data_IF_918392142800
#
_entry.id   IF_918392142800
#
_cell.length_a   1.000
_cell.length_b   1.000
_cell.length_c   1.000
_cell.angle_alpha   90.00
_cell.angle_beta   90.00
_cell.angle_gamma   90.00
#
_symmetry.space_group_name_H-M   'P 1'
#
loop_
_entity.id
_entity.type
_entity.pdbx_description
1 polymer ?
#
# COMPACT_ATOMS: atom_id res chain seq x y z
N UNK A 1 62.08 -12.89 16.69
CA UNK A 1 62.79 -11.57 16.94
C UNK A 1 62.53 -10.75 16.11
N UNK A 2 61.79 -9.76 16.37
CA UNK A 2 60.81 -8.63 16.75
C UNK A 2 59.90 -8.06 16.05
N UNK A 3 58.49 -7.60 16.83
CA UNK A 3 57.71 -6.44 16.99
C UNK A 3 57.72 -5.36 16.28
N UNK A 4 56.24 -4.90 15.58
CA UNK A 4 55.46 -3.92 15.81
C UNK A 4 55.87 -2.65 15.45
N UNK A 5 55.39 -1.22 15.22
CA UNK A 5 54.38 -1.14 14.61
C UNK A 5 54.76 0.94 14.35
N UNK A 6 54.19 1.39 13.32
CA UNK A 6 53.56 2.74 13.15
C UNK A 6 52.83 3.14 11.72
N UNK A 7 51.74 3.79 12.47
CA UNK A 7 50.55 4.33 11.61
C UNK A 7 50.83 5.18 10.67
N UNK A 8 50.60 5.42 9.57
CA UNK A 8 49.48 6.66 9.13
C UNK A 8 48.70 6.68 8.18
N UNK A 9 47.89 7.85 8.31
CA UNK A 9 46.35 7.82 7.99
C UNK A 9 46.33 8.78 6.96
N UNK A 10 45.53 8.55 5.45
CA UNK A 10 44.68 9.50 4.94
C UNK A 10 43.94 8.80 4.00
N UNK A 11 42.43 9.44 3.91
CA UNK A 11 41.58 9.23 2.97
C UNK A 11 41.41 11.05 2.48
N UNK A 12 40.58 11.52 1.05
CA UNK A 12 39.88 10.93 0.46
C UNK A 12 39.75 11.17 -0.71
N UNK A 13 39.04 10.39 -1.56
CA UNK A 13 38.28 10.60 -3.06
C UNK A 13 36.84 9.53 -3.48
N UNK A 14 36.14 10.54 -3.37
CA UNK A 14 34.44 9.82 -3.53
C UNK A 14 34.25 9.58 -5.15
N UNK A 15 34.61 8.38 -5.08
CA UNK A 15 34.23 7.81 -6.72
C UNK A 15 32.68 6.98 -6.23
N UNK A 16 31.27 7.81 -6.53
CA UNK A 16 29.99 6.96 -6.56
C UNK A 16 29.98 6.51 -8.22
N UNK A 17 30.18 5.63 -8.01
CA UNK A 17 29.64 4.54 -9.51
C UNK A 17 28.93 3.98 -9.07
N UNK A 18 27.43 4.18 -9.45
CA UNK A 18 26.03 3.02 -9.63
C UNK A 18 25.48 3.58 -11.11
N UNK A 19 26.44 2.82 -11.82
CA UNK A 19 25.24 2.72 -13.38
C UNK A 19 23.98 1.71 -13.00
N UNK A 20 23.17 2.38 -12.96
CA UNK A 20 21.60 1.81 -12.86
C UNK A 20 20.61 2.64 -14.01
N UNK A 21 20.96 1.72 -15.32
CA UNK A 21 20.09 2.48 -16.32
C UNK A 21 18.84 1.21 -16.25
N UNK A 22 17.73 1.95 -15.82
CA UNK A 22 16.63 0.83 -15.53
C UNK A 22 15.72 1.53 -16.42
N UNK A 23 16.08 0.78 -17.34
CA UNK A 23 14.81 0.76 -18.74
C UNK A 23 13.28 0.71 -18.70
N UNK A 24 12.79 1.84 -19.25
CA UNK A 24 11.49 2.25 -19.29
C UNK A 24 10.48 0.87 -19.28
N UNK A 25 10.74 -0.11 -19.97
CA UNK A 25 10.17 -1.45 -20.53
C UNK A 25 10.39 -2.43 -18.85
N UNK A 26 10.57 -2.45 -17.76
CA UNK A 26 11.11 -2.69 -16.79
C UNK A 26 10.37 -2.10 -15.92
N UNK A 27 10.21 -0.54 -15.46
CA UNK A 27 9.78 -0.36 -14.94
C UNK A 27 8.05 0.03 -15.30
N UNK A 28 7.54 -0.40 -16.34
CA UNK A 28 5.97 -0.54 -16.90
C UNK A 28 6.03 -2.09 -16.67
N UNK A 29 6.89 -3.20 -16.63
CA UNK A 29 6.54 -4.54 -16.70
C UNK A 29 6.32 -4.11 -15.35
N UNK A 30 7.11 -3.63 -14.19
CA UNK A 30 7.27 -3.80 -12.45
C UNK A 30 5.71 -3.16 -12.22
N UNK A 31 5.02 -1.94 -12.75
CA UNK A 31 4.25 -1.36 -12.18
C UNK A 31 2.79 -2.11 -12.52
N UNK A 32 2.87 -2.92 -13.84
CA UNK A 32 1.57 -3.99 -14.25
C UNK A 32 1.82 -4.90 -13.66
N UNK A 33 2.81 -5.43 -13.11
CA UNK A 33 2.99 -6.65 -11.99
C UNK A 33 3.15 -6.48 -10.86
N UNK A 34 2.77 -4.98 -10.11
CA UNK A 34 3.05 -4.73 -8.97
C UNK A 34 1.66 -4.69 -8.01
N UNK A 35 0.58 -4.81 -8.48
CA UNK A 35 -0.66 -4.54 -8.22
C UNK A 35 -1.06 -6.70 -8.08
N UNK A 36 -0.36 -7.34 -8.99
CA UNK A 36 -0.55 -8.33 -8.79
C UNK A 36 0.22 -9.12 -7.60
N UNK A 37 1.34 -8.71 -7.59
CA UNK A 37 2.13 -9.09 -6.15
C UNK A 37 1.79 -8.27 -5.11
N UNK A 38 1.05 -7.46 -5.12
CA UNK A 38 0.55 -6.63 -3.94
C UNK A 38 -0.87 -7.82 -3.51
N UNK A 39 -1.42 -8.11 -4.21
CA UNK A 39 -2.35 -9.43 -4.48
C UNK A 39 -2.34 -10.76 -3.54
N UNK A 40 -0.76 -10.87 -4.30
CA UNK A 40 -0.10 -12.28 -3.76
C UNK A 40 0.60 -11.71 -1.78
N UNK A 41 1.05 -10.85 -2.11
CA UNK A 41 1.33 -10.40 -0.85
C UNK A 41 0.53 -9.82 0.15
N UNK A 42 -1.20 -9.68 -0.12
CA UNK A 42 -1.97 -9.76 0.91
C UNK A 42 -2.49 -10.74 0.98
N UNK A 43 -2.87 -12.02 -0.36
CA UNK A 43 -3.50 -13.50 0.14
C UNK A 43 -2.24 -13.65 1.03
N UNK A 44 -1.30 -13.88 0.87
CA UNK A 44 -0.12 -15.00 1.93
C UNK A 44 0.23 -13.76 3.18
N UNK A 45 0.17 -12.70 3.29
CA UNK A 45 -0.26 -12.40 4.95
C UNK A 45 -1.32 -12.78 5.49
N UNK A 46 -2.81 -12.38 4.79
CA UNK A 46 -3.86 -13.02 5.16
C UNK A 46 -4.06 -14.52 5.75
N UNK A 47 -3.55 -15.04 4.87
CA UNK A 47 -3.48 -16.72 4.63
C UNK A 47 -2.17 -17.31 6.29
N UNK A 48 -1.16 -16.27 6.62
CA UNK A 48 -0.14 -16.51 7.35
C UNK A 48 -1.03 -15.97 8.97
N UNK A 49 -1.05 -15.28 8.75
CA UNK A 49 -2.51 -14.18 10.04
C UNK A 49 -3.33 -15.36 10.22
N UNK A 50 -4.22 -15.82 9.49
CA UNK A 50 -5.52 -16.66 9.67
C UNK A 50 -4.61 -17.90 10.41
N UNK A 51 -3.19 -18.56 10.35
CA UNK A 51 -2.71 -19.53 10.60
C UNK A 51 -2.11 -19.27 12.05
N UNK A 52 -1.86 -18.63 12.42
CA UNK A 52 -1.69 -17.87 13.95
C UNK A 52 -2.15 -17.92 14.47
N UNK A 53 -3.68 -17.40 14.38
CA UNK A 53 -4.86 -17.59 15.27
C UNK A 53 -5.78 -18.50 15.91
N UNK A 54 -5.36 -19.50 15.83
CA UNK A 54 -5.72 -21.19 15.98
C UNK A 54 -5.56 -21.19 17.84
N UNK A 55 -5.08 -20.10 18.52
CA UNK A 55 -5.05 -20.60 20.01
C UNK A 55 -6.83 -19.56 20.48
N UNK A 56 -7.80 -20.62 21.47
CA UNK A 56 -9.18 -20.23 21.46
C UNK A 56 -8.91 -19.15 22.75
N UNK A 57 -9.71 -17.72 21.99
CA UNK A 57 -10.71 -17.29 22.89
C UNK A 57 -10.77 -16.24 22.34
N UNK A 58 -10.92 -15.35 21.41
CA UNK A 58 -11.45 -14.10 20.80
C UNK A 58 -12.20 -14.24 19.51
N UNK A 59 -13.55 -15.33 19.53
CA UNK A 59 -13.92 -15.36 18.43
C UNK A 59 -15.06 -14.46 17.64
N UNK A 60 -15.80 -13.53 18.38
CA UNK A 60 -16.69 -12.43 17.59
C UNK A 60 -15.82 -11.39 17.26
N UNK A 61 -14.45 -10.31 17.74
CA UNK A 61 -13.80 -9.74 18.27
C UNK A 61 -12.65 -9.94 16.10
N UNK A 62 -12.62 -11.03 16.18
CA UNK A 62 -11.71 -11.77 15.31
C UNK A 62 -12.61 -11.80 14.44
N UNK A 63 -13.88 -12.38 13.72
CA UNK A 63 -14.67 -12.66 12.91
C UNK A 63 -14.98 -11.17 12.12
N UNK A 64 -15.41 -10.11 13.31
CA UNK A 64 -15.47 -8.77 12.76
C UNK A 64 -13.98 -8.42 11.81
N UNK A 65 -12.83 -8.75 12.36
CA UNK A 65 -11.61 -8.02 11.59
C UNK A 65 -11.65 -8.88 10.46
N UNK A 66 -11.94 -10.21 10.83
CA UNK A 66 -11.52 -10.75 9.53
C UNK A 66 -12.40 -10.71 8.08
N UNK A 67 -13.87 -10.48 8.60
CA UNK A 67 -14.81 -9.32 7.80
C UNK A 67 -13.99 -8.17 6.86
N UNK A 68 -13.50 -7.39 7.99
CA UNK A 68 -13.28 -6.15 7.67
C UNK A 68 -11.87 -6.14 6.50
N UNK A 69 -10.91 -7.35 6.96
CA UNK A 69 -9.73 -7.55 5.88
C UNK A 69 -10.42 -8.03 4.77
N UNK A 70 -11.27 -9.10 4.63
CA UNK A 70 -12.30 -9.63 3.01
C UNK A 70 -12.62 -8.46 2.57
N UNK A 71 -13.78 -7.43 2.93
CA UNK A 71 -13.84 -6.26 2.36
C UNK A 71 -12.74 -5.82 1.97
N UNK A 72 -12.02 -4.85 2.34
CA UNK A 72 -10.93 -4.34 2.21
C UNK A 72 -9.95 -4.63 0.83
N UNK A 73 -9.64 -6.44 1.14
CA UNK A 73 -9.38 -6.80 -0.61
C UNK A 73 -10.14 -6.89 -1.45
N UNK A 74 -11.35 -7.11 -0.92
CA UNK A 74 -12.14 -6.98 -2.71
C UNK A 74 -12.27 -6.05 -2.82
N UNK A 75 -12.41 -4.82 -2.22
CA UNK A 75 -12.04 -3.31 -2.70
C UNK A 75 -11.16 -3.04 -3.45
N UNK A 76 -9.89 -3.33 -2.70
CA UNK A 76 -8.32 -3.35 -3.41
C UNK A 76 -8.94 -3.78 -4.91
N UNK A 77 -9.20 -5.18 -5.31
CA UNK A 77 -8.97 -5.81 -6.27
C UNK A 77 -9.89 -4.77 -7.36
N UNK A 78 -11.16 -4.78 -6.77
CA UNK A 78 -11.99 -3.63 -7.87
C UNK A 78 -11.66 -2.45 -8.08
N UNK A 79 -10.89 -2.13 -6.85
CA UNK A 79 -10.34 -0.47 -7.64
C UNK A 79 -8.92 -0.54 -8.80
N UNK A 80 -8.25 -1.83 -8.35
CA UNK A 80 -7.28 -2.00 -9.31
C UNK A 80 -7.68 -2.22 -10.71
N UNK A 81 -8.77 -3.60 -10.53
CA UNK A 81 -8.96 -4.38 -11.69
C UNK A 81 -9.79 -3.16 -12.45
N UNK A 82 -10.45 -1.88 -12.09
CA UNK A 82 -11.30 -0.77 -12.43
C UNK A 82 -10.00 0.29 -13.78
N UNK A 83 -9.20 0.19 -12.62
CA UNK A 83 -8.03 1.17 -12.61
C UNK A 83 -7.41 0.97 -14.19
N UNK A 84 -7.42 -0.86 -14.23
CA UNK A 84 -6.63 -1.12 -15.66
C UNK A 84 -7.43 -0.96 -16.36
N UNK A 85 -8.77 -1.11 -16.28
CA UNK A 85 -10.19 -1.14 -17.27
C UNK A 85 -10.17 0.44 -17.88
N UNK A 86 -10.02 0.93 -17.07
CA UNK A 86 -10.14 2.76 -17.98
C UNK A 86 -8.83 2.90 -18.52
N UNK A 87 -7.65 1.99 -18.40
CA UNK A 87 -6.36 2.25 -19.00
C UNK A 87 -6.94 1.76 -20.60
N UNK A 88 -7.07 0.51 -20.53
CA UNK A 88 -7.39 -0.61 -21.22
C UNK A 88 -8.95 -0.03 -22.63
N UNK A 89 -9.61 0.04 -21.97
CA UNK A 89 -10.45 1.05 -23.00
C UNK A 89 -11.14 2.52 -23.07
N UNK A 90 -10.78 2.91 -23.96
CA UNK A 90 -10.63 4.11 -24.10
C UNK A 90 -11.88 5.34 -24.34
N UNK A 91 -12.17 6.13 -24.06
CA UNK A 91 -13.66 7.12 -24.08
C UNK A 91 -14.36 7.43 -25.36
N UNK A 92 -13.26 6.92 -26.44
CA UNK A 92 -13.53 6.90 -28.01
C UNK A 92 -14.02 6.00 -28.70
N UNK A 93 -13.45 4.92 -27.56
CA UNK A 93 -13.76 3.23 -28.08
C UNK A 93 -15.63 3.25 -27.91
N UNK A 94 -15.67 3.00 -26.31
CA UNK A 94 -16.75 2.64 -25.83
C UNK A 94 -16.97 3.39 -25.22
N UNK A 95 -17.72 5.09 -24.71
CA UNK A 95 -17.98 5.83 -23.56
C UNK A 95 -18.60 4.74 -22.60
N UNK A 96 -19.92 4.21 -22.88
CA UNK A 96 -20.79 3.67 -21.84
C UNK A 96 -20.05 2.53 -20.71
N UNK A 97 -18.80 1.99 -21.46
CA UNK A 97 -18.23 1.40 -20.38
C UNK A 97 -16.94 1.95 -19.93
N UNK A 98 -16.45 2.94 -20.53
CA UNK A 98 -15.25 3.56 -19.73
C UNK A 98 -16.12 4.54 -18.60
N UNK A 99 -17.34 4.86 -18.73
CA UNK A 99 -17.97 5.82 -17.58
C UNK A 99 -18.14 5.14 -16.67
N UNK A 100 -18.73 3.63 -16.93
CA UNK A 100 -19.05 2.50 -15.63
C UNK A 100 -17.91 1.96 -14.96
N UNK A 101 -16.70 2.18 -15.30
CA UNK A 101 -14.91 1.44 -15.29
C UNK A 101 -14.74 2.59 -14.27
N UNK A 102 -15.05 3.91 -14.62
CA UNK A 102 -14.47 5.07 -13.89
C UNK A 102 -15.45 5.53 -12.65
N UNK A 103 -16.83 5.28 -12.87
CA UNK A 103 -17.61 4.88 -11.60
C UNK A 103 -17.32 4.05 -10.56
N UNK A 104 -16.88 3.03 -11.02
CA UNK A 104 -16.29 1.61 -9.99
C UNK A 104 -15.06 1.92 -9.85
N UNK A 105 -13.90 2.58 -10.07
CA UNK A 105 -12.64 3.13 -9.87
C UNK A 105 -12.95 4.52 -8.47
N UNK A 106 -13.58 5.33 -8.84
CA UNK A 106 -14.37 6.06 -7.99
C UNK A 106 -15.02 5.71 -6.36
N UNK A 107 -15.68 4.98 -6.81
CA UNK A 107 -16.37 4.13 -5.19
C UNK A 107 -15.42 3.70 -4.94
N UNK A 108 -14.87 2.44 -5.36
CA UNK A 108 -14.22 1.58 -4.64
C UNK A 108 -12.90 1.88 -4.06
N UNK A 109 -11.65 3.11 -4.60
CA UNK A 109 -10.93 3.66 -3.80
C UNK A 109 -11.38 4.81 -2.91
N UNK A 110 -12.53 5.21 -2.71
CA UNK A 110 -12.99 6.02 -1.74
C UNK A 110 -13.60 5.22 -0.87
N UNK A 111 -14.11 4.03 -1.06
CA UNK A 111 -14.28 3.18 -0.25
C UNK A 111 -13.45 2.61 0.30
N UNK A 112 -12.44 1.85 -0.16
CA UNK A 112 -10.74 1.40 0.33
C UNK A 112 -10.35 2.14 0.97
N UNK A 113 -9.99 3.32 0.70
CA UNK A 113 -9.41 4.41 1.65
C UNK A 113 -9.91 4.66 3.01
N UNK A 114 -11.29 4.72 2.83
CA UNK A 114 -12.21 4.71 4.60
C UNK A 114 -12.11 3.43 5.11
N UNK A 115 -11.87 2.38 4.22
CA UNK A 115 -11.90 0.77 5.03
C UNK A 115 -10.64 1.30 5.61
N UNK A 116 -9.37 1.19 5.38
CA UNK A 116 -8.11 0.97 5.77
C UNK A 116 -8.05 2.37 6.82
N UNK A 117 -8.15 3.43 6.89
CA UNK A 117 -8.10 4.85 7.79
C UNK A 117 -8.99 4.18 9.01
N UNK A 118 -10.14 3.80 8.83
CA UNK A 118 -10.84 3.24 9.94
C UNK A 118 -10.66 1.98 9.84
N UNK A 119 -10.00 0.68 9.68
CA UNK A 119 -9.19 -0.16 10.31
C UNK A 119 -8.03 0.29 11.31
N UNK A 120 -7.15 1.02 10.24
CA UNK A 120 -6.10 1.58 11.36
C UNK A 120 -6.09 2.40 12.29
N UNK A 121 -7.46 3.23 12.43
CA UNK A 121 -7.70 3.47 13.70
C UNK A 121 -7.88 2.85 14.62
N UNK A 122 -9.23 1.84 14.30
CA UNK A 122 -9.84 0.64 15.05
C UNK A 122 -8.08 -0.39 15.64
N UNK A 123 -7.54 -0.38 15.54
CA UNK A 123 -6.03 -1.34 15.86
C UNK A 123 -5.33 0.06 16.62
N UNK A 124 -5.45 0.92 16.14
CA UNK A 124 -4.38 2.31 17.03
C UNK A 124 -5.33 2.43 18.67
N UNK A 125 -6.06 2.13 17.97
CA UNK A 125 -7.05 1.92 19.62
C UNK A 125 -6.28 1.04 20.55
N UNK A 126 -6.25 0.37 20.06
CA UNK A 126 -6.19 -1.25 21.01
C UNK A 126 -4.77 -1.18 21.04
N UNK A 127 -3.11 -0.33 20.81
CA UNK A 127 -1.97 -0.11 20.83
C UNK A 127 -1.79 0.95 21.66
N UNK A 128 -1.24 1.50 22.58
CA UNK A 128 -0.84 2.67 23.47
C UNK A 128 0.27 3.65 22.39
N UNK A 129 0.34 3.43 20.96
CA UNK A 129 0.88 4.14 20.42
C UNK A 129 0.75 5.30 19.26
N UNK A 130 0.25 5.78 19.94
CA UNK A 130 -0.92 7.28 19.67
C UNK A 130 -0.23 7.74 18.69
N UNK A 131 1.19 8.18 19.70
CA UNK A 131 1.80 9.84 18.60
C UNK A 131 2.01 9.22 17.22
N UNK A 132 2.81 8.56 16.88
CA UNK A 132 3.26 7.95 15.34
C UNK A 132 2.54 7.71 14.76
N UNK A 133 0.89 6.57 14.89
CA UNK A 133 0.13 6.50 14.14
C UNK A 133 -0.99 8.13 13.90
N UNK A 134 -0.75 8.80 14.43
CA UNK A 134 -1.74 10.23 14.57
C UNK A 134 -0.93 10.72 13.10
N UNK A 135 0.40 10.72 13.04
CA UNK A 135 0.90 11.47 12.20
C UNK A 135 0.12 10.95 10.83
N UNK A 136 0.97 9.75 10.44
CA UNK A 136 0.78 8.65 9.41
C UNK A 136 -1.15 8.81 9.32
N UNK A 137 -1.69 8.95 10.42
CA UNK A 137 -3.09 8.95 9.63
C UNK A 137 -3.68 10.39 9.23
N UNK A 138 -2.98 11.54 9.63
CA UNK A 138 -3.21 12.84 9.28
C UNK A 138 -3.15 12.54 7.82
N UNK A 139 -1.97 12.30 7.02
CA UNK A 139 -1.29 12.68 5.92
C UNK A 139 -2.53 11.45 5.32
N UNK A 140 -3.08 10.49 5.21
CA UNK A 140 -3.93 9.39 4.82
C UNK A 140 -5.32 10.20 5.09
N UNK A 141 -5.75 10.81 5.69
CA UNK A 141 -6.93 11.64 5.69
C UNK A 141 -7.33 12.91 5.05
N UNK A 142 -5.59 13.39 5.01
CA UNK A 142 -5.71 14.90 3.94
C UNK A 142 -5.76 14.25 2.19
N UNK A 143 -5.03 12.79 1.95
CA UNK A 143 -5.33 12.53 1.02
C UNK A 143 -7.01 12.15 0.45
N UNK A 144 -7.57 11.23 1.25
CA UNK A 144 -9.01 10.94 1.52
C UNK A 144 -9.85 12.37 0.87
N UNK A 145 -9.92 13.91 1.76
CA UNK A 145 -10.05 14.84 1.54
C UNK A 145 -9.50 15.73 0.49
N UNK A 146 -8.79 15.32 -0.23
CA UNK A 146 -8.36 15.87 -1.32
C UNK A 146 -9.13 15.48 -2.53
N UNK A 147 -9.20 13.87 -2.16
CA UNK A 147 -9.97 12.91 -3.00
C UNK A 147 -11.52 12.86 -3.56
N UNK A 148 -12.18 13.19 -2.05
CA UNK A 148 -13.15 13.61 -2.29
C UNK A 148 -13.76 14.68 -2.10
N UNK A 149 -13.15 16.46 -2.41
CA UNK A 149 -13.07 17.30 -3.15
C UNK A 149 -13.18 18.01 -4.38
N UNK A 150 -12.21 16.56 -5.27
CA UNK A 150 -11.90 16.55 -6.32
C UNK A 150 -12.88 15.99 -7.29
N UNK A 151 -13.47 14.87 -6.40
CA UNK A 151 -14.62 14.29 -6.95
C UNK A 151 -15.90 15.35 -7.54
N UNK A 152 -16.05 16.02 -6.30
CA UNK A 152 -17.19 17.10 -5.93
C UNK A 152 -16.56 18.08 -7.66
N UNK A 153 -15.50 18.01 -7.46
CA UNK A 153 -15.34 19.43 -8.67
C UNK A 153 -15.56 18.17 -10.01
N UNK A 154 -14.92 17.54 -9.89
CA UNK A 154 -15.18 16.26 -11.26
C UNK A 154 -16.81 16.36 -11.64
N UNK A 155 -17.35 15.99 -10.98
CA UNK A 155 -18.98 15.76 -10.59
C UNK A 155 -19.77 17.69 -11.23
N UNK A 156 -19.08 18.53 -10.93
CA UNK A 156 -19.46 19.79 -11.22
C UNK A 156 -19.26 19.80 -12.70
N UNK A 157 -17.75 19.94 -13.28
CA UNK A 157 -17.68 19.97 -14.14
C UNK A 157 -17.93 18.96 -15.36
N UNK A 158 -18.02 17.77 -14.92
CA UNK A 158 -19.16 17.23 -16.20
C UNK A 158 -20.07 17.70 -16.26
N UNK A 159 -21.16 17.95 -15.71
CA UNK A 159 -21.87 18.55 -15.72
C UNK A 159 -22.24 19.65 -16.35
N UNK A 160 -21.16 21.14 -16.06
CA UNK A 160 -21.19 22.20 -17.00
C UNK A 160 -20.95 21.80 -18.17
N UNK A 161 -19.59 20.57 -18.37
CA UNK A 161 -19.51 20.49 -19.41
C UNK A 161 -20.39 19.77 -20.38
N UNK A 162 -21.69 19.07 -19.61
CA UNK A 162 -22.39 18.41 -20.86
C UNK A 162 -24.14 19.68 -20.34
N UNK A 163 -23.83 20.46 -19.81
CA UNK A 163 -25.46 21.53 -19.47
C UNK A 163 -24.94 22.19 -20.15
N UNK A 164 -23.89 23.23 -20.06
CA UNK A 164 -23.28 24.73 -20.26
C UNK A 164 -22.18 24.78 -21.19
N UNK A 165 -21.96 24.02 -21.77
CA UNK A 165 -20.59 23.96 -22.78
C UNK A 165 -19.63 24.96 -22.69
N UNK A 166 -19.20 25.12 -21.12
CA UNK A 166 -18.46 26.28 -21.29
C UNK A 166 -16.57 25.86 -21.59
N UNK A 167 -16.04 26.55 -22.24
CA UNK A 167 -14.73 26.50 -22.64
C UNK A 167 -13.72 26.08 -21.42
N UNK A 168 -12.86 24.84 -21.63
CA UNK A 168 -11.80 24.64 -20.55
C UNK A 168 -12.42 23.47 -19.80
N UNK A 169 -13.84 23.48 -19.13
CA UNK A 169 -14.54 22.88 -18.80
C UNK A 169 -14.38 21.17 -18.33
N UNK A 170 -13.82 20.85 -19.84
CA UNK A 170 -12.62 18.84 -20.63
C UNK A 170 -11.55 18.95 -19.80
N UNK A 171 -10.64 20.10 -19.67
CA UNK A 171 -9.67 20.43 -19.27
C UNK A 171 -9.67 19.91 -17.55
N UNK A 172 -10.38 20.90 -17.09
CA UNK A 172 -10.48 20.75 -15.71
C UNK A 172 -10.91 19.72 -14.88
N UNK A 173 -12.34 19.10 -15.52
CA UNK A 173 -12.45 17.63 -15.23
C UNK A 173 -11.56 16.51 -15.44
N UNK A 174 -10.57 16.23 -16.86
CA UNK A 174 -9.32 15.66 -16.75
C UNK A 174 -8.36 16.18 -15.62
N UNK A 175 -8.06 17.46 -15.06
CA UNK A 175 -7.14 17.31 -13.94
C UNK A 175 -7.52 17.26 -12.94
N UNK A 176 -9.09 17.04 -12.36
CA UNK A 176 -9.80 16.29 -11.51
C UNK A 176 -9.05 14.94 -11.75
N UNK A 177 -9.50 13.80 -12.21
CA UNK A 177 -9.40 12.76 -12.67
C UNK A 177 -7.63 12.47 -12.41
N UNK A 178 -6.89 13.33 -12.87
CA UNK A 178 -5.48 13.05 -12.52
C UNK A 178 -5.16 13.18 -10.80
N UNK A 179 -5.38 14.17 -10.71
CA UNK A 179 -5.45 14.32 -8.63
C UNK A 179 -5.78 13.15 -8.29
N UNK A 180 -6.86 12.78 -8.40
CA UNK A 180 -7.88 11.74 -7.66
C UNK A 180 -6.65 10.30 -8.29
N UNK A 181 -6.15 9.94 -9.43
CA UNK A 181 -5.37 8.79 -9.44
C UNK A 181 -4.35 9.02 -8.74
N UNK A 182 -3.42 10.41 -8.40
CA UNK A 182 -2.48 10.66 -7.95
C UNK A 182 -2.78 10.41 -6.58
N UNK A 183 -3.91 11.18 -5.73
CA UNK A 183 -3.70 10.65 -4.29
C UNK A 183 -4.13 9.33 -3.74
N UNK A 184 -4.29 8.81 -5.06
CA UNK A 184 -4.83 7.16 -4.61
C UNK A 184 -3.55 6.85 -5.29
N UNK A 185 -2.70 6.88 -5.64
CA UNK A 185 -1.35 6.22 -5.99
C UNK A 185 -0.63 6.49 -4.53
N UNK A 186 -0.19 7.57 -4.06
CA UNK A 186 0.14 8.38 -2.96
C UNK A 186 -0.50 7.50 -1.54
N UNK A 187 -1.95 6.97 -1.14
CA UNK A 187 -2.50 6.61 -0.18
C UNK A 187 -1.72 5.08 -0.20
N UNK A 188 -1.72 4.60 -1.55
CA UNK A 188 -0.92 3.23 -1.37
C UNK A 188 0.03 2.74 -0.80
N UNK A 189 0.73 3.64 -1.35
CA UNK A 189 2.84 4.09 -0.46
C UNK A 189 2.40 4.63 0.53
N UNK A 190 1.66 5.48 1.30
CA UNK A 190 1.78 5.41 2.74
C UNK A 190 1.33 4.06 3.09
N UNK A 191 0.08 3.15 2.78
CA UNK A 191 0.19 2.22 3.44
C UNK A 191 1.26 1.07 3.41
N UNK A 192 1.96 1.17 2.42
CA UNK A 192 3.20 0.18 2.16
C UNK A 192 3.99 0.30 3.18
N UNK A 193 4.22 1.61 3.22
CA UNK A 193 5.27 2.68 4.41
C UNK A 193 5.21 2.12 5.52
N UNK A 194 3.60 2.22 5.67
CA UNK A 194 3.22 1.74 7.29
C UNK A 194 3.54 0.30 7.76
N UNK A 195 4.27 -0.63 6.96
CA UNK A 195 4.08 -1.85 7.29
C UNK A 195 5.80 -2.05 7.33
N UNK A 196 6.02 -2.21 9.24
CA UNK A 196 7.61 -2.53 9.46
C UNK A 196 7.97 -2.99 8.74
N UNK A 197 9.13 -2.68 7.86
CA UNK A 197 10.54 -3.44 7.61
C UNK A 197 10.83 -4.76 8.74
N UNK A 198 9.89 -5.82 8.88
CA UNK A 198 9.95 -6.84 9.37
C UNK A 198 11.14 -7.77 8.69
N UNK A 199 12.35 -7.76 9.32
CA UNK A 199 13.50 -8.94 8.57
C UNK A 199 12.36 -9.96 8.75
N UNK A 200 12.66 -10.63 7.72
CA UNK A 200 11.70 -12.73 7.74
C UNK A 200 12.79 -13.47 8.33
N UNK A 201 13.35 -13.19 9.19
CA UNK A 201 13.90 -13.86 10.05
C UNK A 201 13.44 -15.47 9.86
N UNK A 202 13.56 -16.35 8.90
CA UNK A 202 13.33 -17.85 8.89
C UNK A 202 14.52 -18.41 9.99
N UNK A 203 14.37 -18.37 10.67
CA UNK A 203 15.44 -19.24 11.89
C UNK A 203 14.84 -20.99 11.54
N UNK A 204 15.43 -21.45 10.73
CA UNK A 204 15.62 -23.00 10.67
C UNK A 204 16.57 -23.40 11.71
N UNK A 205 16.45 -24.23 12.85
CA UNK A 205 17.27 -24.73 13.82
C UNK A 205 18.11 -24.21 14.65
N UNK A 206 17.20 -23.61 15.95
CA UNK A 206 17.79 -23.67 16.55
C UNK A 206 17.60 -24.99 17.52
N UNK A 207 17.65 -26.53 17.23
CA UNK A 207 18.46 -27.22 18.05
C UNK A 207 18.92 -27.04 19.53
N UNK A 208 17.75 -26.87 20.09
CA UNK A 208 17.88 -26.73 21.41
C UNK A 208 18.83 -27.93 21.92
N UNK A 209 20.03 -27.82 21.53
CA UNK A 209 20.76 -29.17 21.91
C UNK A 209 22.23 -28.84 22.20
N UNK A 210 22.51 -27.85 23.02
CA UNK A 210 23.89 -27.38 24.04
C UNK A 210 23.39 -26.68 25.18
N UNK A 211 22.16 -27.19 25.72
CA UNK A 211 21.65 -26.72 27.05
C UNK A 211 21.55 -27.84 28.30
N UNK A 212 21.96 -29.29 27.33
CA UNK A 212 21.13 -30.36 28.09
C UNK A 212 23.19 -31.18 28.44
N UNK A 213 23.73 -30.75 28.19
CA UNK A 213 25.03 -31.79 28.18
C UNK A 213 26.09 -31.15 29.39
N UNK A 214 25.31 -30.44 29.80
CA UNK A 214 26.39 -29.44 30.89
C UNK A 214 26.05 -29.81 32.53
N UNK A 215 24.77 -30.17 32.12
CA UNK A 215 24.06 -30.30 33.74
C UNK A 215 24.00 -32.01 34.06
N UNK A 216 24.53 -32.83 33.34
CA UNK A 216 24.74 -34.27 33.28
C UNK A 216 26.25 -34.64 33.67
N UNK A 217 27.24 -33.93 34.27
CA UNK A 217 28.35 -34.34 34.66
C UNK A 217 28.34 -34.12 35.90
N UNK A 218 27.93 -34.06 36.84
CA UNK A 218 27.37 -34.24 38.13
C UNK A 218 26.68 -35.12 38.76
N UNK A 219 26.56 -36.32 38.26
CA UNK A 219 26.10 -37.63 39.06
C UNK A 219 27.11 -38.58 38.84
#
# INVERSE_FOLDING_TARGET
>A
MDSELTQKKEAPEEGLVVHYSLSFKHVCLLTVSCPFLALVVCFVTAYIFQANDIHETHCRAQLKAQLWLKIAFWLNVMETGSLCGVTYISNRENYPVHEKLFIIFMVSSLTHMLACIKGIKAVAQTRTDMSYVNQGLYIKQTLLNISLISTIGLVSFFLEHRLLCHRMAFSMFALCEYIIALANMAFHVTVILDFPTEHFVIAKGITSNERAKEYRKFD
#
